data_IF_783296316320
#
_entry.id   IF_783296316320
#
_cell.length_a   1.000
_cell.length_b   1.000
_cell.length_c   1.000
_cell.angle_alpha   90.00
_cell.angle_beta   90.00
_cell.angle_gamma   90.00
#
_symmetry.space_group_name_H-M   'P 1'
#
loop_
_entity.id
_entity.type
_entity.pdbx_description
1 polymer ?
#
# COMPACT_ATOMS: atom_id res chain seq x y z
N UNK A 1 -9.73 10.26 8.03
CA UNK A 1 -10.69 9.64 6.52
C UNK A 1 -9.75 8.83 5.40
N UNK A 2 -10.78 8.00 5.25
CA UNK A 2 -10.22 7.00 3.86
C UNK A 2 -9.42 7.67 2.89
N UNK A 3 -9.28 8.71 2.37
CA UNK A 3 -8.64 9.31 1.79
C UNK A 3 -7.30 9.84 2.11
N UNK A 4 -7.35 10.54 3.18
CA UNK A 4 -6.30 10.58 3.69
C UNK A 4 -4.86 9.08 3.92
N UNK A 5 -5.71 8.04 4.00
CA UNK A 5 -4.93 6.90 4.54
C UNK A 5 -4.57 6.99 3.22
N UNK A 6 -5.11 6.42 1.86
CA UNK A 6 -5.16 6.36 0.99
C UNK A 6 -3.74 7.17 -0.13
N UNK A 7 -3.83 8.29 0.01
CA UNK A 7 -3.05 9.59 0.12
C UNK A 7 -1.66 8.94 0.81
N UNK A 8 -1.61 9.08 2.24
CA UNK A 8 -0.38 8.02 2.71
C UNK A 8 0.18 6.94 2.32
N UNK A 9 -0.65 6.37 1.79
CA UNK A 9 -0.31 5.03 1.51
C UNK A 9 0.99 5.59 -0.32
N UNK A 10 0.21 6.36 -0.96
CA UNK A 10 0.67 6.31 -2.16
C UNK A 10 2.27 7.35 -1.48
N UNK A 11 2.23 7.97 -0.65
CA UNK A 11 3.20 9.15 -0.73
C UNK A 11 3.79 8.32 0.16
N UNK A 12 4.05 7.11 1.18
CA UNK A 12 4.92 6.61 1.33
C UNK A 12 5.56 5.56 0.24
N UNK A 13 4.77 4.74 -0.60
CA UNK A 13 5.46 4.36 -1.47
C UNK A 13 6.22 4.89 -2.48
N UNK A 14 6.13 6.69 -2.75
CA UNK A 14 6.28 7.29 -3.85
C UNK A 14 8.12 7.81 -3.24
N UNK A 15 8.37 7.52 -1.83
CA UNK A 15 9.26 7.86 -1.23
C UNK A 15 10.41 6.51 -0.90
N UNK A 16 9.43 5.11 -0.84
CA UNK A 16 10.30 3.91 -0.33
C UNK A 16 9.64 3.15 -1.50
N UNK A 17 10.74 2.30 -2.15
CA UNK A 17 10.71 1.48 -3.08
C UNK A 17 9.82 0.34 -2.83
N UNK A 18 9.49 0.07 -1.43
CA UNK A 18 8.84 -1.06 -0.94
C UNK A 18 8.29 -0.83 0.64
N UNK A 19 6.94 -1.53 1.03
CA UNK A 19 6.55 -1.33 2.42
C UNK A 19 6.12 -3.30 2.04
N UNK A 20 5.08 -3.01 3.48
CA UNK A 20 4.63 -4.06 3.82
C UNK A 20 2.76 -3.71 4.24
N UNK A 21 1.97 -4.78 3.78
CA UNK A 21 0.36 -4.66 4.36
C UNK A 21 0.63 -4.36 6.17
N UNK A 22 1.80 -5.25 6.60
CA UNK A 22 1.67 -5.44 8.34
C UNK A 22 2.24 -3.84 8.90
N UNK A 23 3.22 -3.28 8.24
CA UNK A 23 3.70 -1.66 8.45
C UNK A 23 2.69 -0.75 8.37
N UNK A 24 1.85 -0.92 6.95
CA UNK A 24 1.07 0.10 6.75
C UNK A 24 -0.09 0.06 7.56
N UNK A 25 -0.48 -1.26 7.98
CA UNK A 25 -1.55 -1.31 9.14
C UNK A 25 -1.55 -0.90 10.34
N UNK A 26 -0.07 -1.21 11.47
CA UNK A 26 0.47 -0.87 12.44
C UNK A 26 0.44 1.41 12.34
N UNK A 27 1.15 1.84 11.11
CA UNK A 27 1.57 3.22 10.95
C UNK A 27 -0.03 4.04 11.02
N UNK A 28 -0.84 3.26 10.39
CA UNK A 28 -2.12 4.08 9.98
C UNK A 28 -3.27 3.59 10.70
N UNK A 29 -3.00 2.67 12.32
CA UNK A 29 -3.58 2.23 13.08
C UNK A 29 -5.13 1.48 12.47
N UNK A 30 -5.14 0.54 11.55
CA UNK A 30 -6.16 0.00 10.91
C UNK A 30 -5.44 -1.79 11.13
N UNK A 31 -6.45 -2.52 10.18
CA UNK A 31 -6.34 -3.75 9.97
C UNK A 31 -5.62 -3.99 8.71
N UNK A 32 -5.25 -5.06 8.39
CA UNK A 32 -4.18 -5.52 7.14
C UNK A 32 -5.40 -5.54 6.18
N UNK A 33 -6.39 -6.06 6.59
CA UNK A 33 -8.09 -6.26 5.49
C UNK A 33 -8.44 -4.56 5.07
N UNK A 34 -8.04 -3.89 5.99
CA UNK A 34 -7.94 -2.26 5.65
C UNK A 34 -7.40 -1.65 4.77
N UNK A 35 -5.91 -1.83 4.84
CA UNK A 35 -5.04 -1.83 3.95
C UNK A 35 -5.08 -2.56 2.54
N UNK A 36 -5.51 -3.77 2.31
CA UNK A 36 -5.32 -4.95 1.32
C UNK A 36 -6.85 -4.05 0.59
N UNK A 37 -7.65 -3.75 1.54
CA UNK A 37 -8.80 -3.17 0.38
C UNK A 37 -8.46 -1.73 -0.31
N UNK A 38 -7.88 -0.91 0.65
CA UNK A 38 -7.08 0.20 0.20
C UNK A 38 -6.03 0.37 -0.88
N UNK A 39 -4.84 -1.09 -0.90
CA UNK A 39 -4.49 -0.93 -2.17
C UNK A 39 -5.41 -1.55 -3.29
N UNK A 40 -6.47 -2.19 -3.32
CA UNK A 40 -7.17 -2.43 -4.42
C UNK A 40 -7.91 -1.68 -4.85
N UNK A 41 -8.35 -0.41 -3.96
CA UNK A 41 -9.04 1.02 -4.26
C UNK A 41 -8.04 1.56 -5.12
N UNK A 42 -7.03 1.77 -4.80
CA UNK A 42 -5.60 2.54 -5.61
C UNK A 42 -5.15 2.02 -6.70
N UNK A 43 -5.64 0.82 -6.93
CA UNK A 43 -5.00 -0.11 -8.40
C UNK A 43 -6.56 0.05 -9.22
N UNK A 44 -7.78 -0.05 -8.57
CA UNK A 44 -8.74 0.46 -9.55
C UNK A 44 -8.82 1.78 -9.97
N UNK A 45 -8.37 2.79 -9.09
CA UNK A 45 -7.71 4.19 -9.77
C UNK A 45 -6.92 4.44 -10.46
N UNK A 46 -6.44 3.20 -11.16
CA UNK A 46 -5.24 3.54 -12.36
C UNK A 46 -3.55 3.31 -11.85
N UNK A 47 -3.13 3.94 -10.34
CA UNK A 47 -2.60 3.29 -10.24
C UNK A 47 -1.35 1.73 -10.29
N UNK A 48 -0.33 1.35 -10.68
CA UNK A 48 0.38 0.30 -10.91
C UNK A 48 0.66 -0.52 -9.57
N UNK A 49 -0.03 -1.03 -8.49
CA UNK A 49 0.39 -1.19 -6.96
C UNK A 49 0.53 -3.19 -7.53
N UNK A 50 2.25 -3.38 -7.23
CA UNK A 50 2.47 -4.36 -7.36
C UNK A 50 2.49 -4.95 -6.07
N UNK A 51 2.39 -6.46 -5.24
CA UNK A 51 2.29 -7.08 -4.12
C UNK A 51 3.37 -8.38 -4.44
N UNK A 52 4.15 -8.65 -3.55
CA UNK A 52 4.68 -10.01 -3.76
C UNK A 52 4.28 -10.58 -2.78
N UNK A 53 4.34 -11.80 -1.87
CA UNK A 53 4.12 -12.66 -1.26
C UNK A 53 5.77 -13.25 -0.78
N UNK A 54 5.49 -13.84 0.49
CA UNK A 54 6.61 -14.19 0.63
C UNK A 54 7.58 -13.29 1.94
N UNK A 55 8.81 -14.26 2.25
CA UNK A 55 10.08 -13.41 2.55
C UNK A 55 10.44 -12.23 1.54
N UNK A 56 10.83 -10.91 2.44
CA UNK A 56 11.15 -10.12 1.74
C UNK A 56 10.18 -9.88 0.52
N UNK A 57 8.70 -10.25 0.30
CA UNK A 57 8.01 -9.41 -0.22
C UNK A 57 7.17 -8.31 0.26
N UNK A 58 6.24 -7.62 -0.06
CA UNK A 58 5.67 -5.80 -0.17
C UNK A 58 4.88 -5.58 -0.51
N UNK A 59 4.84 -4.63 -0.97
CA UNK A 59 3.93 -3.22 -1.91
C UNK A 59 4.83 -2.40 -2.74
N UNK A 60 4.66 -2.43 -3.72
CA UNK A 60 5.20 -1.15 -4.46
C UNK A 60 4.69 -0.67 -5.61
N UNK A 61 5.17 0.52 -5.92
CA UNK A 61 4.61 0.85 -7.57
C UNK A 61 5.42 0.20 -8.17
N UNK A 62 4.99 -0.09 -9.39
CA UNK A 62 5.41 -1.16 -10.54
C UNK A 62 6.55 0.01 -11.31
N UNK A 63 7.92 -0.09 -11.76
CA UNK A 63 8.63 0.09 -12.59
C UNK A 63 7.87 0.95 -14.10
N UNK A 64 7.79 1.51 -14.36
CA UNK A 64 7.45 2.06 -15.73
C UNK A 64 8.94 1.55 -16.68
#
# INVERSE_FOLDING_TARGET
>A
MKIDRLMGILTILLQQDKTTAPELARRFEVSRRTINRDIDDICRAGVPLVTTQGHGGGISIAPG
#
